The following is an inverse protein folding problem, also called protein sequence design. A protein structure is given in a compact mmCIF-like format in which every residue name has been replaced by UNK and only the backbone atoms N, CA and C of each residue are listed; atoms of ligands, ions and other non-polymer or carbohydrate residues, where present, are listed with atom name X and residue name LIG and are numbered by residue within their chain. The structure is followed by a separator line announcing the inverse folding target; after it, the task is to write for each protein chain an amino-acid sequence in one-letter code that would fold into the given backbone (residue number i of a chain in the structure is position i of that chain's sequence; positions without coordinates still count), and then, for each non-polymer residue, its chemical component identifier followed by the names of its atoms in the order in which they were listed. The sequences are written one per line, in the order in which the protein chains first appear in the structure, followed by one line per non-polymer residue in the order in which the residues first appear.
data_IF_865152868330
#
_entry.id   IF_865152868330
#
_cell.length_a   1.000
_cell.length_b   1.000
_cell.length_c   1.000
_cell.angle_alpha   90.00
_cell.angle_beta   90.00
_cell.angle_gamma   90.00
#
_symmetry.space_group_name_H-M   'P 1'
#
loop_
_entity.id
_entity.type
_entity.pdbx_description
1 polymer ?
#
# COMPACT_ATOMS: atom_id res chain seq x y z
N UNK A 1 6.15 24.19 -25.07
CA UNK A 1 5.49 23.78 -23.75
C UNK A 1 4.52 22.69 -23.99
N UNK A 2 4.86 21.28 -24.63
CA UNK A 2 4.16 20.54 -25.46
C UNK A 2 4.76 19.28 -25.25
N UNK A 3 5.69 18.77 -24.06
CA UNK A 3 6.58 17.84 -23.43
C UNK A 3 5.75 16.44 -22.98
N UNK A 4 4.33 16.62 -23.16
CA UNK A 4 3.75 15.59 -22.00
C UNK A 4 2.43 14.74 -22.62
N UNK A 5 2.14 15.22 -23.73
CA UNK A 5 1.31 14.38 -24.42
C UNK A 5 1.02 13.73 -24.94
N UNK A 6 2.03 12.67 -25.18
CA UNK A 6 2.05 11.60 -25.91
C UNK A 6 2.73 10.33 -25.17
N UNK A 7 1.88 10.43 -23.73
CA UNK A 7 2.50 8.85 -22.88
C UNK A 7 2.16 8.12 -23.82
N UNK A 8 2.54 7.34 -25.08
CA UNK A 8 2.17 6.12 -25.69
C UNK A 8 2.93 5.32 -24.39
N UNK A 9 1.83 4.55 -24.31
CA UNK A 9 1.91 3.26 -23.34
C UNK A 9 2.28 1.99 -23.81
N UNK A 10 3.50 2.31 -24.46
CA UNK A 10 3.92 0.89 -24.93
C UNK A 10 5.39 1.23 -24.48
N UNK A 11 5.10 0.33 -22.80
CA UNK A 11 6.45 0.18 -22.56
C UNK A 11 6.91 -1.32 -23.17
N UNK A 12 7.52 -1.78 -24.03
CA UNK A 12 7.50 -2.51 -24.80
C UNK A 12 9.18 -3.49 -23.78
N UNK A 13 9.11 -4.51 -23.87
CA UNK A 13 10.37 -4.98 -22.95
C UNK A 13 10.87 -4.53 -21.51
N UNK A 14 9.82 -4.56 -20.80
CA UNK A 14 9.84 -4.04 -19.37
C UNK A 14 10.73 -5.19 -18.86
N UNK A 15 11.76 -4.54 -18.27
CA UNK A 15 12.52 -5.16 -17.40
C UNK A 15 13.18 -4.46 -16.05
N UNK A 16 13.48 -5.30 -14.79
CA UNK A 16 14.01 -4.33 -14.04
C UNK A 16 15.20 -3.60 -13.92
N UNK A 17 15.87 -3.80 -15.03
CA UNK A 17 17.15 -2.53 -15.10
C UNK A 17 16.41 -1.32 -15.69
N UNK A 18 15.26 -1.81 -16.41
CA UNK A 18 14.76 -0.34 -17.31
C UNK A 18 14.00 0.32 -16.64
N UNK A 19 13.36 -0.65 -15.46
CA UNK A 19 12.13 0.47 -14.66
C UNK A 19 13.56 1.14 -14.04
N UNK A 20 14.79 0.59 -13.50
CA UNK A 20 15.30 1.04 -12.07
C UNK A 20 16.42 2.28 -12.79
N UNK A 21 17.00 2.52 -14.27
CA UNK A 21 17.13 3.12 -15.22
C UNK A 21 16.49 4.35 -15.14
N UNK A 22 15.15 3.90 -15.48
CA UNK A 22 14.42 5.61 -15.47
C UNK A 22 14.07 5.66 -14.13
N UNK A 23 13.98 5.42 -13.25
CA UNK A 23 13.46 5.73 -11.69
C UNK A 23 15.02 6.81 -11.54
N UNK A 24 15.90 6.04 -11.61
CA UNK A 24 17.09 6.91 -11.42
C UNK A 24 17.57 7.94 -12.21
N UNK A 25 17.25 8.35 -13.31
CA UNK A 25 17.09 9.45 -14.29
C UNK A 25 16.22 10.43 -13.86
N UNK A 26 14.85 9.92 -13.73
CA UNK A 26 14.17 11.15 -13.25
C UNK A 26 14.42 11.62 -11.31
N UNK A 27 14.82 10.57 -10.75
CA UNK A 27 15.64 11.28 -9.17
C UNK A 27 16.59 11.90 -9.08
N UNK A 28 17.82 11.70 -10.30
CA UNK A 28 18.71 12.73 -10.66
C UNK A 28 17.90 14.20 -10.96
N UNK A 29 17.39 14.22 -12.10
CA UNK A 29 16.82 15.17 -12.38
C UNK A 29 16.29 16.05 -11.52
N UNK A 30 15.43 15.25 -10.51
CA UNK A 30 14.84 16.25 -9.30
C UNK A 30 16.23 16.93 -8.24
N UNK A 31 16.82 16.00 -8.27
CA UNK A 31 18.41 16.12 -7.57
C UNK A 31 19.24 17.31 -7.63
N UNK A 32 19.55 17.55 -9.52
CA UNK A 32 20.21 18.64 -9.90
C UNK A 32 19.04 19.79 -9.91
N UNK A 33 18.24 19.66 -9.74
CA UNK A 33 16.70 20.90 -9.44
C UNK A 33 16.40 21.17 -11.10
N UNK A 34 16.13 19.78 -11.89
CA UNK A 34 15.69 20.13 -13.30
C UNK A 34 14.10 20.30 -13.05
N UNK A 35 13.62 19.73 -11.90
CA UNK A 35 12.48 19.20 -11.79
C UNK A 35 11.99 19.60 -10.74
N UNK A 36 10.75 20.50 -10.38
CA UNK A 36 10.34 20.95 -9.14
C UNK A 36 9.75 19.32 -8.27
N UNK A 37 9.81 19.05 -6.78
CA UNK A 37 10.10 18.21 -6.06
C UNK A 37 8.05 18.03 -5.80
N UNK A 38 7.67 19.17 -5.98
CA UNK A 38 5.78 19.29 -5.77
C UNK A 38 5.24 18.76 -6.93
N UNK A 39 6.02 19.31 -8.06
CA UNK A 39 5.34 18.56 -9.32
C UNK A 39 5.54 17.40 -9.71
N UNK A 40 6.49 17.00 -9.72
CA UNK A 40 6.84 15.54 -9.85
C UNK A 40 6.19 14.63 -8.93
N UNK A 41 6.04 15.30 -7.25
CA UNK A 41 5.31 14.10 -6.70
C UNK A 41 3.58 14.23 -6.66
N UNK A 42 3.47 15.15 -7.19
CA UNK A 42 1.60 15.71 -7.64
C UNK A 42 1.85 14.36 -8.79
N UNK A 43 2.25 14.41 -10.15
CA UNK A 43 2.18 14.13 -11.30
C UNK A 43 2.10 12.81 -10.75
N UNK A 44 3.18 11.88 -10.71
CA UNK A 44 3.25 10.29 -9.81
C UNK A 44 2.20 9.87 -9.35
N UNK A 45 1.51 10.94 -8.00
CA UNK A 45 -0.12 10.73 -7.41
C UNK A 45 -0.77 10.48 -8.45
N UNK A 46 -0.96 11.17 -9.12
CA UNK A 46 -2.02 11.15 -10.43
C UNK A 46 -1.51 9.74 -11.24
N UNK A 47 -0.51 10.00 -12.25
CA UNK A 47 -0.18 8.62 -12.71
C UNK A 47 -0.57 7.14 -12.12
N UNK A 48 -0.55 7.50 -10.83
CA UNK A 48 -0.73 6.03 -9.74
C UNK A 48 -2.54 5.57 -9.67
N UNK A 49 -2.82 6.67 -9.80
CA UNK A 49 -4.59 6.74 -9.74
C UNK A 49 -4.63 6.11 -10.98
N UNK A 50 -4.63 6.95 -12.07
CA UNK A 50 -4.67 6.77 -13.55
C UNK A 50 -4.63 5.17 -13.81
N UNK A 51 -3.27 4.44 -12.68
CA UNK A 51 -2.51 2.73 -13.27
C UNK A 51 -3.83 2.26 -12.97
N UNK A 52 -4.08 2.37 -11.38
CA UNK A 52 -5.25 1.91 -10.63
C UNK A 52 -6.34 1.70 -11.48
N UNK A 53 -6.86 2.80 -11.70
CA UNK A 53 -8.30 3.06 -12.71
C UNK A 53 -8.29 1.91 -13.90
N UNK A 54 -7.26 2.37 -14.55
CA UNK A 54 -7.53 1.78 -16.07
C UNK A 54 -7.41 -0.05 -15.69
N UNK A 55 -6.54 -0.41 -14.78
CA UNK A 55 -5.69 -1.94 -14.46
C UNK A 55 -7.31 -2.31 -14.20
N UNK A 56 -7.62 -1.92 -13.38
CA UNK A 56 -9.16 -2.52 -12.36
C UNK A 56 -9.93 -2.65 -13.47
N UNK A 57 -10.43 -1.48 -14.82
CA UNK A 57 -11.06 -1.56 -15.75
C UNK A 57 -10.99 -2.57 -16.72
N UNK A 58 -9.65 -2.86 -17.02
CA UNK A 58 -9.48 -3.97 -18.27
C UNK A 58 -9.06 -5.06 -17.90
N UNK A 59 -9.51 -5.26 -16.42
CA UNK A 59 -8.49 -6.77 -16.21
C UNK A 59 -9.30 -7.95 -16.51
N UNK A 60 -10.51 -7.88 -16.64
CA UNK A 60 -11.52 -9.38 -17.32
C UNK A 60 -11.61 -8.96 -18.85
N UNK A 61 -10.86 -7.89 -19.71
CA UNK A 61 -10.46 -7.89 -21.38
C UNK A 61 -9.43 -8.72 -21.35
N UNK A 62 -8.30 -8.41 -20.30
CA UNK A 62 -7.05 -8.98 -20.11
C UNK A 62 -7.02 -11.01 -19.59
N UNK A 63 -7.81 -11.08 -19.21
CA UNK A 63 -8.29 -12.50 -18.73
C UNK A 63 -8.99 -13.37 -19.80
N UNK A 64 -9.94 -12.50 -20.51
CA UNK A 64 -10.31 -13.25 -21.84
C UNK A 64 -9.17 -13.14 -22.51
N UNK A 65 -8.42 -12.23 -22.96
CA UNK A 65 -7.17 -12.36 -23.82
C UNK A 65 -6.51 -14.08 -24.02
N UNK A 66 -5.80 -13.91 -21.89
CA UNK A 66 -4.90 -14.39 -21.55
C UNK A 66 -5.64 -16.07 -21.75
N UNK A 67 -6.99 -16.12 -21.82
CA UNK A 67 -7.58 -17.63 -22.14
C UNK A 67 -7.38 -18.26 -23.41
N UNK A 68 -7.81 -17.19 -23.94
CA UNK A 68 -7.52 -17.68 -25.65
C UNK A 68 -6.32 -17.91 -26.07
N UNK A 69 -4.85 -17.94 -24.88
CA UNK A 69 -3.79 -18.30 -25.40
C UNK A 69 -3.33 -19.30 -24.37
N UNK A 70 -4.14 -20.04 -24.16
CA UNK A 70 -4.38 -21.30 -23.72
C UNK A 70 -4.06 -21.68 -22.01
N UNK A 71 -3.91 -20.50 -21.16
CA UNK A 71 -4.21 -20.05 -19.88
C UNK A 71 -3.87 -20.82 -18.85
N UNK A 72 -2.59 -21.22 -19.24
CA UNK A 72 -1.59 -21.65 -17.83
C UNK A 72 -0.66 -20.66 -17.88
N UNK A 73 0.28 -20.70 -19.09
CA UNK A 73 1.46 -19.40 -18.58
C UNK A 73 1.28 -18.46 -20.00
N UNK A 74 1.67 -17.31 -19.80
CA UNK A 74 2.05 -16.73 -21.04
C UNK A 74 3.62 -15.67 -20.86
N UNK A 75 4.25 -15.80 -21.51
CA UNK A 75 5.54 -14.95 -21.79
C UNK A 75 5.49 -13.98 -22.74
N UNK A 76 4.81 -12.61 -22.56
CA UNK A 76 4.90 -11.91 -23.17
C UNK A 76 5.22 -10.71 -23.05
N UNK A 77 5.92 -9.30 -24.13
CA UNK A 77 6.57 -7.84 -23.60
C UNK A 77 7.29 -7.94 -22.65
N UNK A 78 7.90 -8.96 -22.11
CA UNK A 78 8.92 -8.99 -21.11
C UNK A 78 8.54 -9.50 -19.83
N UNK A 79 7.13 -10.05 -19.85
CA UNK A 79 6.19 -10.03 -18.96
C UNK A 79 6.03 -11.65 -18.66
N UNK A 80 5.88 -12.14 -17.58
CA UNK A 80 5.60 -13.47 -17.16
C UNK A 80 3.74 -13.62 -16.65
N UNK A 81 2.90 -13.84 -17.41
CA UNK A 81 1.17 -13.61 -17.33
C UNK A 81 0.92 -15.06 -16.57
N UNK A 82 0.48 -15.09 -15.56
CA UNK A 82 0.18 -16.75 -15.02
C UNK A 82 -1.78 -16.03 -14.07
N UNK A 83 -2.33 -17.31 -14.59
CA UNK A 83 -4.30 -16.92 -14.35
C UNK A 83 -3.66 -17.44 -12.57
N UNK A 84 -4.12 -16.97 -11.77
CA UNK A 84 -4.17 -17.41 -10.18
C UNK A 84 -5.46 -16.74 -9.69
N UNK A 85 -5.86 -17.48 -8.99
CA UNK A 85 -7.27 -17.61 -7.99
C UNK A 85 -6.94 -15.84 -6.99
N UNK A 86 -7.16 -14.91 -6.94
CA UNK A 86 -6.86 -14.13 -6.16
C UNK A 86 -8.43 -13.62 -5.75
N UNK A 87 -7.30 -13.04 -4.20
CA UNK A 87 -8.71 -12.27 -3.21
C UNK A 87 -10.07 -12.97 -2.85
N UNK A 88 -9.32 -14.80 -2.31
CA UNK A 88 -10.21 -15.55 -1.60
C UNK A 88 -10.58 -15.33 -0.68
N UNK A 89 -11.86 -15.16 -0.52
CA UNK A 89 -12.51 -14.38 1.16
C UNK A 89 -13.13 -15.61 1.50
N UNK A 90 -12.81 -15.95 2.76
CA UNK A 90 -13.85 -17.30 3.83
C UNK A 90 -14.46 -15.96 4.68
N UNK A 91 -15.81 -16.46 4.43
CA UNK A 91 -16.81 -16.12 5.31
C UNK A 91 -17.05 -16.81 6.51
N UNK A 92 -16.76 -16.43 7.67
CA UNK A 92 -16.61 -17.33 9.22
C UNK A 92 -17.98 -16.95 9.69
N UNK A 93 -18.95 -16.06 9.48
CA UNK A 93 -19.45 -15.17 10.54
C UNK A 93 -20.74 -15.75 11.20
N UNK A 94 -21.13 -16.94 10.37
CA UNK A 94 -22.17 -18.59 10.19
C UNK A 94 -21.66 -19.73 11.97
N UNK A 95 -20.27 -18.89 12.23
CA UNK A 95 -19.70 -20.27 13.44
C UNK A 95 -19.98 -19.61 14.53
N UNK A 96 -20.97 -19.70 15.41
CA UNK A 96 -20.98 -19.06 16.76
C UNK A 96 -19.08 -19.16 17.48
N UNK A 97 -18.57 -20.42 17.73
CA UNK A 97 -17.62 -20.26 18.30
C UNK A 97 -16.57 -19.06 17.54
N UNK A 98 -16.43 -18.93 16.24
CA UNK A 98 -15.86 -18.48 15.46
C UNK A 98 -15.99 -16.46 16.14
N UNK A 99 -17.45 -16.78 15.95
CA UNK A 99 -17.81 -15.23 16.43
C UNK A 99 -17.65 -15.03 17.98
N UNK A 100 -17.46 -15.83 19.03
CA UNK A 100 -17.12 -15.76 20.54
C UNK A 100 -15.36 -15.85 19.96
N UNK A 101 -15.32 -16.20 19.59
CA UNK A 101 -13.49 -15.68 19.64
C UNK A 101 -13.13 -14.26 18.86
N UNK A 102 -14.04 -13.79 17.77
CA UNK A 102 -13.51 -12.41 17.21
C UNK A 102 -13.89 -11.68 18.75
N UNK A 103 -15.22 -11.94 19.41
CA UNK A 103 -15.52 -10.74 20.29
C UNK A 103 -14.43 -10.20 21.56
N UNK A 104 -14.08 -11.82 21.38
CA UNK A 104 -12.96 -11.90 22.43
C UNK A 104 -11.75 -10.91 22.01
N UNK A 105 -11.15 -11.13 20.76
CA UNK A 105 -10.07 -10.21 19.90
C UNK A 105 -10.35 -8.87 20.00
N UNK A 106 -12.04 -8.71 19.54
CA UNK A 106 -12.67 -7.54 19.66
C UNK A 106 -12.10 -7.00 21.23
N UNK A 107 -12.88 -7.23 22.05
CA UNK A 107 -12.70 -6.67 23.41
C UNK A 107 -11.19 -6.51 23.67
N UNK A 108 -10.62 -7.26 23.28
CA UNK A 108 -9.07 -7.23 23.94
C UNK A 108 -8.22 -6.45 23.06
N UNK A 109 -8.69 -6.15 21.93
CA UNK A 109 -7.61 -5.07 21.30
C UNK A 109 -7.86 -3.95 21.38
N UNK A 110 -9.26 -3.56 21.81
CA UNK A 110 -9.93 -2.46 22.70
C UNK A 110 -9.29 -2.18 23.67
N UNK A 111 -8.86 -3.10 24.54
CA UNK A 111 -8.67 -2.06 25.84
C UNK A 111 -7.20 -2.57 25.76
N UNK A 112 -6.51 -3.37 25.14
CA UNK A 112 -4.97 -2.56 24.55
C UNK A 112 -4.91 -1.42 24.15
N UNK A 113 -5.79 -0.55 23.15
CA UNK A 113 -5.70 0.48 22.09
C UNK A 113 -5.62 1.45 23.65
N UNK A 114 -6.73 1.38 24.50
CA UNK A 114 -6.89 2.44 25.51
C UNK A 114 -5.76 2.67 26.30
N UNK A 115 -5.08 1.50 26.46
CA UNK A 115 -3.98 1.44 27.86
C UNK A 115 -2.67 2.26 26.44
N UNK A 116 -2.97 2.11 25.35
CA UNK A 116 -1.87 2.82 24.33
C UNK A 116 -1.81 4.23 24.74
N UNK A 117 -2.91 4.74 24.68
CA UNK A 117 -3.24 5.72 24.68
C UNK A 117 -3.26 6.05 26.07
N UNK A 118 -3.33 5.47 27.42
CA UNK A 118 -2.90 5.94 28.38
C UNK A 118 -1.24 5.96 28.45
N UNK A 119 -0.61 5.23 27.97
CA UNK A 119 0.84 4.68 27.68
C UNK A 119 1.71 6.40 26.99
N UNK A 120 0.76 6.54 26.43
CA UNK A 120 0.95 8.14 25.57
C UNK A 120 1.04 9.07 26.42
N UNK A 121 0.34 9.38 27.34
CA UNK A 121 0.54 10.52 28.29
C UNK A 121 1.38 10.45 29.23
N UNK A 122 2.44 9.40 29.42
CA UNK A 122 3.35 9.47 30.16
C UNK A 122 4.87 9.86 29.96
N UNK A 123 5.14 10.83 30.71
CA UNK A 123 6.77 11.54 30.29
C UNK A 123 7.50 11.15 30.90
N UNK A 124 7.80 10.02 31.94
CA UNK A 124 8.59 9.00 32.60
C UNK A 124 8.03 7.58 33.47
N UNK A 125 9.00 7.65 33.81
CA UNK A 125 8.32 5.54 33.95
C UNK A 125 7.39 6.01 35.31
N UNK A 126 6.11 5.19 35.62
CA UNK A 126 5.57 5.51 36.18
C UNK A 126 4.69 3.81 37.29
N UNK A 127 3.85 4.31 38.40
CA UNK A 127 2.90 3.22 39.00
C UNK A 127 1.46 3.33 38.38
N UNK A 128 0.70 2.48 37.70
CA UNK A 128 -0.33 2.91 37.62
C UNK A 128 -1.59 1.65 38.07
N UNK A 129 -2.87 1.61 38.55
CA UNK A 129 -3.46 0.22 39.03
C UNK A 129 -4.07 -0.11 37.68
N UNK A 130 -3.88 -1.40 37.15
CA UNK A 130 -4.56 -1.74 36.19
C UNK A 130 -5.57 -3.38 36.90
N UNK A 131 -6.85 -3.43 36.93
CA UNK A 131 -7.70 -4.55 37.87
C UNK A 131 -6.77 -4.81 39.15
N UNK A 132 -7.12 -3.56 39.66
CA UNK A 132 -6.42 -3.43 41.45
C UNK A 132 -4.86 -3.98 41.40
N UNK A 133 -4.30 -4.53 40.46
CA UNK A 133 -2.99 -4.68 40.68
C UNK A 133 -1.84 -2.99 40.28
N UNK A 134 -1.02 -3.28 40.92
CA UNK A 134 0.19 -2.29 40.47
C UNK A 134 1.08 -2.48 39.98
N UNK A 135 1.46 -1.73 38.56
CA UNK A 135 2.07 -2.39 37.56
C UNK A 135 3.12 -0.90 37.11
N UNK A 136 3.95 -1.36 37.40
CA UNK A 136 5.06 -0.45 36.38
C UNK A 136 5.01 0.18 35.14
N UNK A 137 4.83 0.95 34.83
CA UNK A 137 4.91 1.92 33.37
C UNK A 137 6.17 2.63 32.63
N UNK A 138 6.12 2.25 31.34
CA UNK A 138 7.56 2.85 30.60
C UNK A 138 6.84 4.06 29.56
N UNK A 139 7.40 4.93 29.75
CA UNK A 139 6.75 5.88 28.31
C UNK A 139 7.16 5.33 26.84
N UNK A 140 5.96 5.12 26.04
CA UNK A 140 6.25 4.47 24.89
C UNK A 140 7.40 5.56 24.11
N UNK A 141 8.60 4.96 23.43
CA UNK A 141 9.24 5.49 22.46
C UNK A 141 8.87 6.04 21.08
N UNK A 142 8.56 7.45 21.07
CA UNK A 142 8.06 8.04 19.73
C UNK A 142 8.86 7.87 18.66
N UNK A 143 9.17 7.51 17.56
CA UNK A 143 9.39 7.33 16.22
C UNK A 143 8.26 7.77 15.16
N UNK A 144 8.76 9.25 14.48
CA UNK A 144 8.03 9.41 13.74
C UNK A 144 9.03 10.02 12.33
N UNK A 145 8.31 9.66 11.12
CA UNK A 145 8.96 10.44 9.93
C UNK A 145 7.50 11.46 9.32
N UNK A 146 8.88 12.45 9.21
CA UNK A 146 7.78 13.71 8.16
C UNK A 146 7.30 12.98 6.79
N UNK A 147 6.12 13.23 6.78
CA UNK A 147 5.96 12.97 5.20
C UNK A 147 5.16 13.96 4.55
N UNK A 148 4.86 14.23 3.12
CA UNK A 148 3.95 15.07 2.58
C UNK A 148 2.96 14.35 2.15
N UNK A 149 1.53 14.62 2.42
CA UNK A 149 0.40 14.12 2.19
C UNK A 149 0.03 14.79 0.81
N UNK A 150 -0.43 13.95 -0.50
CA UNK A 150 -0.91 14.81 -1.79
C UNK A 150 -2.32 14.28 -1.60
N UNK A 151 -2.72 15.36 -2.14
CA UNK A 151 -4.36 15.10 -2.20
C UNK A 151 -4.97 15.81 -3.71
N UNK A 152 -5.54 15.08 -4.70
CA UNK A 152 -6.30 15.73 -5.61
C UNK A 152 -7.73 15.86 -5.42
N UNK A 153 -7.44 17.38 -6.02
CA UNK A 153 -8.79 18.03 -5.86
C UNK A 153 -9.85 17.69 -7.18
#
# INVERSE_FOLDING_TARGET
METINELTLKMEGISKDYIKSKSDEIIEMVKNGEIDPLIILSSMNGLEQICKNVRSSIMDDCIDQFENHGGKELELHGCKFVKKEGGVKYDFSNTGYWNELKSVENDAAKERRDFENQLKTFSKKGMISVDDELIEVFPPIRTSTTIIQVSIK
#
